data_IF_122435971345
#
_entry.id   IF_122435971345
#
_cell.length_a   1.000
_cell.length_b   1.000
_cell.length_c   1.000
_cell.angle_alpha   90.00
_cell.angle_beta   90.00
_cell.angle_gamma   90.00
#
_symmetry.space_group_name_H-M   'P 1'
#
loop_
_entity.id
_entity.type
_entity.pdbx_description
1 polymer ?
#
# COMPACT_ATOMS: atom_id res chain seq x y z
N UNK A 1 -25.55 -39.72 20.75
CA UNK A 1 -24.47 -38.85 21.06
C UNK A 1 -24.59 -37.47 19.85
N UNK A 2 -24.90 -36.64 20.75
CA UNK A 2 -25.25 -34.97 19.46
C UNK A 2 -23.33 -34.98 19.70
N UNK A 3 -22.98 -35.13 18.07
CA UNK A 3 -21.37 -34.58 17.82
C UNK A 3 -21.48 -33.08 17.67
N UNK A 4 -21.57 -32.67 19.16
CA UNK A 4 -20.96 -30.49 19.34
C UNK A 4 -19.63 -30.48 18.80
N UNK A 5 -20.45 -30.05 17.30
CA UNK A 5 -19.64 -28.92 17.01
C UNK A 5 -18.94 -28.09 17.88
N UNK A 6 -17.68 -27.78 17.61
CA UNK A 6 -16.93 -26.79 18.40
C UNK A 6 -17.34 -25.72 17.81
N UNK A 7 -18.38 -24.88 18.86
CA UNK A 7 -19.20 -23.42 18.22
C UNK A 7 -17.63 -22.68 18.71
N UNK A 8 -17.20 -22.08 17.53
CA UNK A 8 -16.49 -20.89 16.56
C UNK A 8 -17.09 -19.84 17.95
N UNK A 9 -16.27 -19.52 18.56
CA UNK A 9 -16.48 -17.96 19.45
C UNK A 9 -16.60 -16.69 18.32
N UNK A 10 -17.25 -15.97 18.53
CA UNK A 10 -17.31 -14.98 17.90
C UNK A 10 -16.93 -13.95 17.59
N UNK A 11 -15.58 -14.21 18.39
CA UNK A 11 -14.01 -13.09 18.65
C UNK A 11 -13.53 -14.07 17.26
N UNK A 12 -12.98 -15.14 17.32
CA UNK A 12 -12.62 -16.19 16.04
C UNK A 12 -13.44 -15.19 15.02
N UNK A 13 -14.35 -15.88 14.77
CA UNK A 13 -14.90 -15.07 13.24
C UNK A 13 -14.38 -13.78 13.30
N UNK A 14 -14.14 -13.00 14.04
CA UNK A 14 -13.74 -11.71 13.64
C UNK A 14 -12.01 -11.23 13.02
N UNK A 15 -11.84 -11.90 14.10
CA UNK A 15 -10.28 -12.53 13.66
C UNK A 15 -10.11 -12.94 12.19
N UNK A 16 -10.67 -13.94 11.99
CA UNK A 16 -10.89 -14.34 10.65
C UNK A 16 -11.20 -13.49 9.60
N UNK A 17 -11.79 -12.92 9.81
CA UNK A 17 -12.58 -11.50 8.75
C UNK A 17 -11.25 -10.72 8.77
N UNK A 18 -10.88 -10.04 9.81
CA UNK A 18 -9.83 -9.08 9.98
C UNK A 18 -8.40 -9.59 9.60
N UNK A 19 -8.10 -10.63 9.85
CA UNK A 19 -6.38 -10.87 9.31
C UNK A 19 -6.25 -12.12 8.49
N UNK A 20 -7.66 -12.61 8.03
CA UNK A 20 -7.30 -13.88 6.70
C UNK A 20 -8.33 -13.29 6.00
N UNK A 21 -9.11 -12.56 5.80
CA UNK A 21 -10.45 -12.60 4.56
C UNK A 21 -9.87 -10.70 4.13
N UNK A 22 -9.87 -10.01 5.28
CA UNK A 22 -9.71 -8.74 4.75
C UNK A 22 -8.48 -8.69 3.84
N UNK A 23 -7.28 -9.14 4.07
CA UNK A 23 -6.15 -8.89 3.44
C UNK A 23 -6.12 -9.03 2.04
N UNK A 24 -7.06 -10.39 2.13
CA UNK A 24 -7.02 -10.83 0.59
C UNK A 24 -7.56 -10.32 -0.41
N UNK A 25 -8.82 -9.74 0.18
CA UNK A 25 -9.69 -8.88 -0.46
C UNK A 25 -8.62 -7.44 -0.99
N UNK A 26 -8.69 -6.59 0.29
CA UNK A 26 -7.19 -5.73 -0.09
C UNK A 26 -6.03 -5.88 -0.93
N UNK A 27 -5.56 -7.19 -1.31
CA UNK A 27 -4.95 -7.41 -2.00
C UNK A 27 -5.08 -7.85 -4.00
N UNK A 28 -6.71 -8.00 -3.55
CA UNK A 28 -7.32 -7.88 -4.85
C UNK A 28 -7.31 -6.68 -5.65
N UNK A 29 -7.57 -5.63 -4.87
CA UNK A 29 -7.94 -4.40 -5.46
C UNK A 29 -6.30 -3.72 -5.16
N UNK A 30 -5.27 -4.22 -5.33
CA UNK A 30 -4.12 -3.49 -5.37
C UNK A 30 -3.48 -4.15 -6.52
N UNK A 31 -3.58 -5.00 -6.85
CA UNK A 31 -2.79 -6.25 -7.51
C UNK A 31 -3.25 -6.06 -9.28
N UNK A 32 -4.15 -4.40 -9.01
CA UNK A 32 -4.23 -4.10 -10.66
C UNK A 32 -3.02 -4.72 -12.09
N UNK A 33 -3.25 -5.30 -12.42
CA UNK A 33 -2.39 -5.95 -14.02
C UNK A 33 -3.05 -4.44 -14.89
N UNK A 34 -1.95 -4.27 -15.69
CA UNK A 34 -2.45 -3.45 -16.29
C UNK A 34 -3.74 -2.90 -17.45
N UNK A 35 -4.46 -1.72 -16.89
CA UNK A 35 -5.70 -1.05 -17.46
C UNK A 35 -5.76 -1.12 -18.80
N UNK A 36 -5.10 -1.59 -19.37
CA UNK A 36 -5.32 -1.53 -20.82
C UNK A 36 -4.68 -2.79 -21.56
N UNK A 37 -4.70 -3.99 -20.96
CA UNK A 37 -5.48 -5.55 -21.33
C UNK A 37 -6.88 -5.40 -21.46
N UNK A 38 -7.45 -5.70 -22.79
CA UNK A 38 -8.50 -6.11 -22.66
C UNK A 38 -8.63 -7.57 -22.81
N UNK A 39 -7.64 -8.45 -22.39
CA UNK A 39 -8.30 -10.16 -21.93
C UNK A 39 -7.68 -10.24 -21.29
N UNK A 40 -7.12 -9.11 -19.89
CA UNK A 40 -6.71 -9.30 -18.47
C UNK A 40 -8.38 -10.02 -17.94
N UNK A 41 -8.02 -11.08 -16.76
CA UNK A 41 -9.21 -12.04 -16.39
C UNK A 41 -9.71 -10.43 -15.65
N UNK A 42 -11.01 -10.82 -14.96
CA UNK A 42 -11.72 -9.96 -14.28
C UNK A 42 -10.83 -9.11 -13.34
N UNK A 43 -10.84 -7.79 -13.14
CA UNK A 43 -9.97 -7.36 -12.10
C UNK A 43 -10.11 -7.56 -10.62
N UNK A 44 -8.77 -8.03 -9.79
CA UNK A 44 -9.34 -8.65 -8.89
C UNK A 44 -10.09 -8.30 -8.01
N UNK A 45 -10.37 -6.60 -7.56
CA UNK A 45 -11.76 -6.24 -6.96
C UNK A 45 -12.66 -6.77 -7.40
N UNK A 46 -12.97 -7.30 -9.22
CA UNK A 46 -14.09 -7.75 -9.63
C UNK A 46 -14.36 -9.32 -8.73
N UNK A 47 -13.11 -10.29 -8.73
CA UNK A 47 -13.38 -11.60 -8.34
C UNK A 47 -13.51 -11.32 -7.26
N UNK A 48 -13.16 -10.18 -6.17
CA UNK A 48 -13.46 -10.31 -4.70
C UNK A 48 -14.94 -9.99 -4.16
N UNK A 49 -15.91 -9.26 -5.49
CA UNK A 49 -17.48 -8.77 -5.10
C UNK A 49 -17.57 -10.06 -5.77
N UNK A 50 -17.18 -11.11 -6.52
CA UNK A 50 -18.22 -12.43 -7.31
C UNK A 50 -17.99 -13.42 -6.04
N UNK A 51 -16.94 -13.49 -5.30
CA UNK A 51 -16.74 -14.16 -4.85
C UNK A 51 -17.79 -14.27 -3.14
N UNK A 52 -17.84 -13.20 -2.82
CA UNK A 52 -18.74 -12.76 -1.68
C UNK A 52 -20.58 -12.72 -1.69
N UNK A 53 -20.69 -12.73 -3.10
CA UNK A 53 -22.12 -12.76 -3.25
C UNK A 53 -22.57 -14.31 -4.65
N UNK A 54 -21.38 -15.25 -4.40
CA UNK A 54 -21.11 -16.28 -5.35
C UNK A 54 -22.12 -17.70 -4.43
N UNK A 55 -23.36 -17.86 -5.24
CA UNK A 55 -23.93 -19.22 -3.99
C UNK A 55 -23.53 -20.27 -4.34
N UNK A 56 -22.64 -20.59 -5.47
CA UNK A 56 -22.19 -22.07 -5.64
C UNK A 56 -20.48 -22.02 -4.66
N UNK A 57 -20.35 -22.94 -4.37
CA UNK A 57 -19.33 -23.31 -3.25
C UNK A 57 -17.98 -23.87 -4.52
N UNK A 58 -17.99 -24.34 -5.26
CA UNK A 58 -17.35 -24.97 -6.47
C UNK A 58 -16.49 -23.56 -7.05
N UNK A 59 -17.55 -22.74 -7.39
CA UNK A 59 -17.65 -21.26 -8.39
C UNK A 59 -16.81 -20.70 -6.89
N UNK A 60 -17.22 -20.37 -6.00
CA UNK A 60 -16.42 -19.57 -4.76
C UNK A 60 -15.43 -19.82 -4.70
N UNK A 61 -14.93 -21.19 -4.78
CA UNK A 61 -13.60 -21.52 -4.69
C UNK A 61 -12.82 -21.15 -5.28
N UNK A 62 -13.04 -21.28 -6.76
CA UNK A 62 -12.60 -20.67 -7.95
C UNK A 62 -11.54 -19.41 -7.51
N UNK A 63 -12.87 -18.24 -7.22
CA UNK A 63 -12.71 -17.01 -6.89
C UNK A 63 -11.55 -16.82 -5.83
N UNK A 64 -11.83 -17.69 -4.64
CA UNK A 64 -11.18 -17.89 -3.36
C UNK A 64 -9.59 -18.25 -3.63
N UNK A 65 -9.24 -18.71 -4.61
CA UNK A 65 -8.00 -19.15 -5.32
C UNK A 65 -7.00 -18.16 -6.01
N UNK A 66 -8.38 -17.44 -7.17
CA UNK A 66 -7.55 -15.95 -7.63
C UNK A 66 -7.19 -15.24 -6.61
N UNK A 67 -7.86 -15.06 -5.18
CA UNK A 67 -7.95 -13.84 -4.43
C UNK A 67 -6.80 -13.84 -3.59
N UNK A 68 -6.82 -15.30 -3.64
CA UNK A 68 -5.17 -16.15 -2.88
C UNK A 68 -4.37 -15.93 -3.32
N UNK A 69 -3.97 -16.23 -4.97
CA UNK A 69 -2.82 -15.40 -5.87
C UNK A 69 -2.38 -14.02 -5.48
N UNK A 70 -3.37 -13.44 -5.76
CA UNK A 70 -3.30 -12.11 -6.00
C UNK A 70 -2.40 -11.79 -4.10
N UNK A 71 -3.09 -12.72 -3.07
CA UNK A 71 -2.32 -11.99 -1.58
C UNK A 71 -1.19 -12.58 -1.80
N UNK A 72 -0.67 -13.69 -2.33
CA UNK A 72 0.98 -14.48 -2.01
C UNK A 72 1.68 -13.24 -3.36
N UNK A 73 1.20 -12.63 -4.66
CA UNK A 73 2.19 -11.89 -5.20
C UNK A 73 2.29 -11.01 -4.26
N UNK A 74 1.40 -9.99 -4.03
CA UNK A 74 1.38 -8.77 -3.27
C UNK A 74 2.45 -9.14 -2.22
N UNK A 75 2.65 -10.06 -1.45
CA UNK A 75 3.17 -10.57 -0.34
C UNK A 75 4.64 -10.39 -0.76
N UNK A 76 5.17 -11.06 -1.76
CA UNK A 76 6.31 -11.10 -2.49
C UNK A 76 6.72 -10.07 -2.79
N UNK A 77 6.01 -9.23 -3.45
CA UNK A 77 6.20 -7.72 -3.79
C UNK A 77 6.78 -7.08 -2.68
N UNK A 78 5.69 -6.73 -2.11
CA UNK A 78 5.99 -5.88 -0.83
C UNK A 78 7.60 -6.13 0.36
N UNK A 79 7.85 -7.81 -0.42
CA UNK A 79 8.87 -7.93 1.07
C UNK A 79 9.90 -7.66 -0.19
N UNK A 80 9.81 -8.11 -1.33
CA UNK A 80 11.42 -7.27 -2.50
C UNK A 80 11.29 -5.82 -1.99
N UNK A 81 10.17 -4.79 -2.42
CA UNK A 81 10.16 -3.35 -2.55
C UNK A 81 10.69 -2.98 -1.16
N UNK A 82 10.22 -3.80 -0.19
CA UNK A 82 10.80 -2.77 1.55
C UNK A 82 12.07 -3.58 1.62
N UNK A 83 12.79 -4.20 1.49
CA UNK A 83 13.89 -5.07 1.24
C UNK A 83 14.97 -3.55 0.28
N UNK A 84 14.49 -3.73 -1.34
CA UNK A 84 14.90 -2.53 -1.57
C UNK A 84 14.97 -1.25 -1.28
N UNK A 85 13.83 -0.91 -0.70
CA UNK A 85 14.25 0.77 0.17
C UNK A 85 14.91 0.78 0.96
N UNK A 86 14.91 -0.29 1.88
CA UNK A 86 16.10 -0.42 3.41
C UNK A 86 17.37 -0.33 2.55
N UNK A 87 17.65 -1.20 1.65
CA UNK A 87 19.35 -1.30 0.86
C UNK A 87 19.29 0.00 0.31
N UNK A 88 18.47 1.10 -0.19
CA UNK A 88 18.55 2.55 -0.84
C UNK A 88 19.42 3.36 0.59
N UNK A 89 18.05 2.91 1.69
CA UNK A 89 18.51 3.96 2.92
C UNK A 89 19.92 3.66 3.41
N UNK A 90 20.75 2.69 3.49
CA UNK A 90 21.30 1.95 4.26
C UNK A 90 22.78 2.37 3.56
N UNK A 91 22.84 2.61 2.17
CA UNK A 91 23.89 2.77 0.87
C UNK A 91 23.90 4.23 1.11
N UNK A 92 23.01 5.14 1.50
CA UNK A 92 22.71 6.80 1.72
C UNK A 92 23.23 7.11 2.90
N UNK A 93 24.34 7.54 3.67
CA UNK A 93 24.29 7.90 5.08
C UNK A 93 23.78 9.05 5.30
N UNK A 94 23.69 10.06 4.54
CA UNK A 94 23.12 11.26 4.90
C UNK A 94 21.69 11.01 4.85
N UNK A 95 20.78 10.17 4.56
CA UNK A 95 19.58 10.09 4.01
C UNK A 95 19.36 9.49 5.96
N UNK A 96 19.84 8.97 6.38
CA UNK A 96 20.15 8.24 7.42
C UNK A 96 20.04 9.26 8.77
N UNK A 97 20.19 10.32 8.70
CA UNK A 97 20.76 11.61 10.19
C UNK A 97 19.71 12.75 9.36
N UNK A 98 18.63 12.07 8.30
CA UNK A 98 17.24 13.21 8.22
C UNK A 98 16.09 12.99 8.98
N UNK A 99 15.22 13.31 9.45
CA UNK A 99 14.21 13.63 10.23
C UNK A 99 12.96 12.86 9.62
N UNK A 100 13.18 12.52 8.33
CA UNK A 100 11.91 12.26 7.55
C UNK A 100 12.61 11.58 6.59
N UNK A 101 11.79 10.32 5.94
CA UNK A 101 12.65 9.66 4.55
C UNK A 101 11.38 10.28 3.54
N UNK A 102 11.73 10.22 2.48
CA UNK A 102 11.24 10.84 0.82
C UNK A 102 12.08 9.42 0.02
N UNK A 103 11.50 8.91 -0.34
CA UNK A 103 12.05 7.72 -1.91
C UNK A 103 10.99 7.65 -2.98
N UNK A 104 12.06 7.75 -4.20
CA UNK A 104 11.52 7.67 -4.95
C UNK A 104 12.39 6.64 -5.80
N UNK A 105 11.39 5.81 -6.60
CA UNK A 105 11.55 4.19 -7.59
C UNK A 105 10.53 4.61 -8.33
N UNK A 106 10.84 4.39 -9.90
CA UNK A 106 9.62 4.71 -10.85
C UNK A 106 9.11 3.04 -11.40
N UNK A 107 9.93 2.10 -10.69
CA UNK A 107 9.81 1.02 -11.16
C UNK A 107 8.56 -0.02 -9.89
N UNK A 108 8.57 0.90 -8.74
CA UNK A 108 7.37 0.26 -7.67
C UNK A 108 6.44 0.26 -7.96
N UNK A 109 5.65 -0.58 -7.38
CA UNK A 109 4.01 -1.00 -7.98
C UNK A 109 3.00 0.22 -7.12
N UNK A 110 2.42 1.03 -7.75
CA UNK A 110 1.75 1.65 -6.84
C UNK A 110 0.37 1.06 -5.90
N UNK A 111 0.15 0.29 -5.88
CA UNK A 111 -0.50 -0.46 -4.96
C UNK A 111 -0.37 -1.26 -3.60
N UNK A 112 1.46 -0.76 -3.87
CA UNK A 112 2.54 -0.98 -2.56
C UNK A 112 3.26 -0.36 -2.03
N UNK A 113 3.33 1.10 -2.63
CA UNK A 113 4.13 1.81 -2.05
C UNK A 113 3.63 2.28 -0.30
N UNK A 114 2.53 2.48 -0.38
CA UNK A 114 1.90 2.35 0.99
C UNK A 114 1.81 1.44 2.18
N UNK A 115 2.03 -0.04 1.80
CA UNK A 115 2.37 -0.51 2.83
C UNK A 115 4.15 -0.58 3.11
N UNK A 116 4.83 -0.39 2.04
CA UNK A 116 6.30 0.18 1.70
C UNK A 116 6.66 1.43 3.47
N UNK A 117 5.73 2.24 2.92
CA UNK A 117 5.62 3.45 3.46
C UNK A 117 5.87 2.97 5.39
N UNK A 118 4.73 2.23 5.84
CA UNK A 118 4.40 1.88 6.96
C UNK A 118 5.51 0.87 7.55
N UNK A 119 5.88 -0.07 6.68
CA UNK A 119 7.00 -0.94 7.14
C UNK A 119 8.66 0.01 7.35
N UNK A 120 8.71 1.14 6.85
CA UNK A 120 9.48 1.47 6.94
C UNK A 120 9.75 2.93 8.35
N UNK A 121 8.09 3.21 8.43
CA UNK A 121 8.24 3.92 9.58
C UNK A 121 8.62 2.59 11.14
N UNK A 122 8.21 1.58 10.93
CA UNK A 122 8.27 0.13 11.82
C UNK A 122 9.83 0.34 12.43
N UNK A 123 11.29 0.52 11.01
CA UNK A 123 12.19 0.56 11.18
C UNK A 123 13.03 1.57 11.74
N UNK A 124 12.63 2.93 11.05
CA UNK A 124 13.09 4.15 11.09
C UNK A 124 12.49 5.01 12.10
N UNK A 125 11.26 5.09 12.55
CA UNK A 125 10.59 5.89 13.45
C UNK A 125 10.09 7.22 12.88
N UNK A 126 10.15 7.76 12.05
CA UNK A 126 10.19 9.03 11.25
C UNK A 126 8.96 9.08 10.25
N UNK A 127 8.25 10.30 9.55
CA UNK A 127 7.71 10.49 8.72
C UNK A 127 8.27 10.39 7.39
N UNK A 128 7.49 9.22 6.59
CA UNK A 128 7.80 8.65 5.34
C UNK A 128 7.41 8.54 3.80
N UNK A 129 7.58 8.97 3.40
CA UNK A 129 6.78 9.62 2.13
C UNK A 129 7.76 8.57 0.54
N UNK A 130 7.01 7.73 0.02
CA UNK A 130 7.77 6.12 -0.53
C UNK A 130 6.14 6.72 -2.33
N UNK A 131 7.38 7.14 -2.86
CA UNK A 131 7.02 7.92 -4.10
C UNK A 131 7.11 6.34 -5.51
N UNK A 132 6.12 6.50 -6.36
CA UNK A 132 6.46 5.58 -7.95
C UNK A 132 5.95 6.54 -8.66
N UNK A 133 5.82 5.88 -10.38
CA UNK A 133 5.18 6.60 -11.33
C UNK A 133 4.14 5.97 -11.64
N UNK A 134 3.09 6.06 -12.16
CA UNK A 134 1.98 6.12 -12.37
C UNK A 134 1.27 7.30 -13.31
N UNK A 135 1.46 6.45 -14.52
CA UNK A 135 0.42 7.39 -15.52
C UNK A 135 0.75 8.71 -16.00
N UNK A 136 2.22 8.75 -16.09
CA UNK A 136 3.23 9.66 -16.20
C UNK A 136 3.17 10.56 -15.45
N UNK A 137 2.76 10.63 -14.07
CA UNK A 137 3.13 11.19 -12.92
C UNK A 137 3.50 10.82 -11.93
N UNK A 138 4.26 11.45 -10.87
CA UNK A 138 4.80 10.32 -9.88
C UNK A 138 3.22 10.53 -8.68
N UNK A 139 3.61 9.23 -8.05
CA UNK A 139 2.20 9.17 -7.04
C UNK A 139 3.14 8.55 -6.02
N UNK A 140 2.00 9.02 -4.74
CA UNK A 140 2.91 8.17 -3.45
C UNK A 140 2.26 8.13 -1.97
N UNK A 141 2.22 7.52 -1.35
CA UNK A 141 2.03 7.81 -0.45
C UNK A 141 2.65 7.96 0.84
N UNK A 142 2.50 8.70 1.86
CA UNK A 142 3.22 9.27 3.04
C UNK A 142 2.45 8.35 4.51
N UNK A 143 3.23 8.22 4.98
CA UNK A 143 2.98 7.95 6.48
C UNK A 143 3.89 8.32 7.71
N UNK A 144 3.21 8.95 8.67
CA UNK A 144 3.81 9.21 9.85
C UNK A 144 3.86 8.70 11.17
N UNK A 145 4.46 9.75 12.01
CA UNK A 145 4.57 8.92 13.13
C UNK A 145 3.83 10.41 14.20
N UNK A 146 3.45 8.98 15.94
CA UNK A 146 2.44 10.47 16.52
C UNK A 146 3.45 11.41 16.93
N UNK A 147 2.71 12.71 16.85
CA UNK A 147 3.41 13.96 17.25
C UNK A 147 3.60 14.82 16.10
N UNK A 148 3.94 14.30 14.53
CA UNK A 148 4.14 14.81 13.30
C UNK A 148 2.95 14.76 12.70
N UNK A 149 2.29 16.42 12.49
CA UNK A 149 1.11 16.32 11.49
C UNK A 149 1.28 16.29 9.76
N UNK A 150 1.13 15.04 9.43
CA UNK A 150 1.81 14.72 7.91
C UNK A 150 1.12 15.27 6.70
N UNK A 151 -0.25 16.06 7.10
CA UNK A 151 -1.10 17.12 6.27
C UNK A 151 -1.01 18.00 5.78
N UNK A 152 -0.20 18.72 7.06
CA UNK A 152 0.02 19.84 7.17
C UNK A 152 1.59 20.18 6.02
N UNK A 153 2.45 19.22 6.86
CA UNK A 153 3.76 18.95 6.00
C UNK A 153 3.19 18.98 4.42
N UNK A 154 2.53 17.89 3.83
CA UNK A 154 2.36 17.81 2.34
C UNK A 154 1.97 19.30 2.01
N UNK A 155 0.95 19.65 3.17
CA UNK A 155 0.34 21.05 2.48
C UNK A 155 1.38 22.29 2.12
N UNK A 156 1.60 22.45 2.91
CA UNK A 156 2.97 22.97 2.52
C UNK A 156 4.02 23.27 1.44
N UNK A 157 3.94 21.95 1.11
CA UNK A 157 4.01 21.85 -0.66
C UNK A 157 3.21 21.72 -1.31
N UNK A 158 2.23 22.58 -1.12
CA UNK A 158 0.97 22.02 -2.24
C UNK A 158 1.19 22.33 -3.82
N UNK A 159 1.56 23.80 -3.91
CA UNK A 159 2.28 24.04 -4.88
C UNK A 159 3.00 23.57 -5.89
N UNK A 160 3.70 22.49 -5.49
CA UNK A 160 4.19 21.77 -6.20
C UNK A 160 3.49 20.08 -6.42
N UNK A 161 2.37 20.21 -6.33
CA UNK A 161 1.18 18.91 -6.29
C UNK A 161 0.17 19.38 -7.14
N UNK A 162 0.46 18.24 -7.79
CA UNK A 162 -1.46 18.10 -8.86
C UNK A 162 -2.34 17.36 -8.08
N UNK A 163 -2.60 16.78 -6.70
CA UNK A 163 -3.54 16.47 -5.75
C UNK A 163 -2.84 15.59 -4.66
N UNK A 164 -3.71 16.26 -3.88
CA UNK A 164 -3.10 15.75 -2.57
C UNK A 164 -4.35 15.33 -1.86
N UNK A 165 -4.13 14.40 -0.53
CA UNK A 165 -5.73 14.28 0.25
C UNK A 165 -5.22 13.29 1.63
N UNK A 166 -5.78 13.47 2.62
CA UNK A 166 -5.34 12.06 3.41
C UNK A 166 -5.74 13.24 4.95
N UNK A 167 -4.98 12.17 6.24
CA UNK A 167 -5.07 13.38 7.59
C UNK A 167 -3.86 12.96 8.21
N UNK A 168 -3.75 13.99 9.27
CA UNK A 168 -2.33 13.79 10.05
C UNK A 168 -1.34 12.31 9.86
N UNK A 169 -1.75 11.29 10.02
CA UNK A 169 -1.43 9.82 9.97
C UNK A 169 -1.03 9.15 8.51
N UNK A 170 -2.04 9.77 7.52
CA UNK A 170 -1.27 8.79 6.14
C UNK A 170 -2.31 10.25 5.14
N UNK A 171 -1.31 10.25 4.03
CA UNK A 171 -1.37 10.84 2.92
C UNK A 171 -1.24 10.49 1.83
N UNK A 172 -2.42 10.92 0.81
CA UNK A 172 -1.45 10.18 -0.82
C UNK A 172 -0.97 11.17 -1.73
N UNK A 173 -0.54 11.36 -2.22
CA UNK A 173 -0.24 12.51 -3.32
C UNK A 173 0.05 12.36 -4.83
N UNK A 174 0.26 13.11 -5.71
CA UNK A 174 0.29 13.15 -6.59
C UNK A 174 1.27 14.63 -7.37
N UNK A 175 2.15 14.83 -8.01
CA UNK A 175 3.10 15.43 -8.68
C UNK A 175 3.62 15.48 -9.72
N UNK A 176 4.14 16.47 -10.55
CA UNK A 176 4.60 16.09 -11.99
C UNK A 176 5.84 15.62 -11.48
N UNK A 177 7.27 14.63 -12.46
CA UNK A 177 8.29 14.23 -11.96
C UNK A 177 9.58 15.54 -11.79
N UNK A 178 9.23 16.42 -12.43
CA UNK A 178 10.20 17.49 -11.82
C UNK A 178 10.55 18.35 -10.68
N UNK A 179 8.99 18.29 -9.97
CA UNK A 179 8.72 18.50 -8.53
C UNK A 179 9.28 17.82 -7.50
N UNK A 180 9.67 16.40 -7.79
CA UNK A 180 10.39 15.54 -7.13
C UNK A 180 11.60 16.24 -5.81
N UNK A 181 12.24 16.48 -6.98
CA UNK A 181 13.73 16.81 -5.89
C UNK A 181 12.95 18.34 -4.63
N UNK A 182 12.58 18.82 -5.29
CA UNK A 182 12.35 20.53 -4.78
C UNK A 182 11.35 19.86 -3.17
N UNK A 183 10.15 19.10 -4.08
CA UNK A 183 9.12 18.34 -2.52
C UNK A 183 10.04 17.50 -1.98
N UNK A 184 10.62 17.01 -2.14
CA UNK A 184 11.91 16.13 -1.14
C UNK A 184 12.75 17.24 -0.17
N UNK A 185 13.02 17.75 -0.73
CA UNK A 185 14.40 19.43 -0.19
C UNK A 185 13.17 19.58 0.47
N UNK A 186 12.01 20.10 0.77
CA UNK A 186 10.76 21.14 1.11
C UNK A 186 10.36 20.30 2.73
N UNK A 187 10.27 19.09 2.03
CA UNK A 187 9.53 18.04 3.41
C UNK A 187 10.46 17.97 3.83
N UNK A 188 11.74 17.58 4.04
CA UNK A 188 12.70 17.32 4.70
C UNK A 188 12.84 18.89 5.32
N UNK A 189 13.18 19.47 5.26
CA UNK A 189 12.97 20.57 5.74
C UNK A 189 11.72 21.80 6.74
N UNK A 190 10.58 20.62 6.79
CA UNK A 190 9.50 20.93 7.76
C UNK A 190 9.88 20.03 8.76
#
# INVERSE_FOLDING_TARGET
DLHSFPTRRSSDLIDDIVFKIGPRINAAGRMRMDENDENASPSGGHAAVELLIEGNESIAAEFGNVIDAYNQDRKSIDRSVTQEAHDFIERNPAMKELKSTVIYNPKWMKGIVGIVASRLIETYYRPTVVLTMSNGFVTGSARSVPGFDLYQAVESCSDLLENFGGHMYAAGLTMRPENVEEFTRRFNAY
#
